data_IF_857418013345
#
_entry.id   IF_857418013345
#
_cell.length_a   1.000
_cell.length_b   1.000
_cell.length_c   1.000
_cell.angle_alpha   90.00
_cell.angle_beta   90.00
_cell.angle_gamma   90.00
#
_symmetry.space_group_name_H-M   'P 1'
#
loop_
_entity.id
_entity.type
_entity.pdbx_description
1 polymer ?
#
# COMPACT_ATOMS: atom_id res chain seq x y z
N UNK A 1 -28.12 -6.73 9.35
CA UNK A 1 -26.68 -6.70 10.06
C UNK A 1 -25.74 -7.28 9.60
N UNK A 2 -24.76 -6.92 8.76
CA UNK A 2 -23.40 -7.47 8.21
C UNK A 2 -22.48 -7.38 9.01
N UNK A 3 -22.31 -8.47 9.93
CA UNK A 3 -20.95 -8.56 10.45
C UNK A 3 -19.75 -8.43 9.84
N UNK A 4 -19.03 -7.17 10.23
CA UNK A 4 -17.39 -6.91 8.75
C UNK A 4 -16.43 -7.85 9.75
N UNK A 5 -16.31 -8.99 8.90
CA UNK A 5 -15.19 -10.30 9.22
C UNK A 5 -13.81 -9.41 9.93
N UNK A 6 -12.91 -8.93 11.00
CA UNK A 6 -11.87 -9.06 11.12
C UNK A 6 -11.20 -9.74 10.74
N UNK A 7 -10.06 -9.56 9.84
CA UNK A 7 -8.86 -10.39 9.41
C UNK A 7 -8.37 -10.54 10.29
N UNK A 8 -8.48 -11.58 11.43
CA UNK A 8 -7.85 -11.54 12.67
C UNK A 8 -6.67 -12.85 12.01
N UNK A 9 -5.16 -12.34 12.27
CA UNK A 9 -4.23 -13.31 11.70
C UNK A 9 -4.16 -14.88 10.63
N UNK A 10 -3.54 -14.99 10.15
CA UNK A 10 -3.73 -16.57 9.36
C UNK A 10 -3.37 -17.71 10.18
N UNK A 11 -2.24 -17.24 10.83
CA UNK A 11 -1.84 -18.12 12.13
C UNK A 11 -2.63 -17.83 13.30
N UNK A 12 -3.46 -19.02 13.67
CA UNK A 12 -3.73 -18.62 15.31
C UNK A 12 -2.68 -19.85 16.08
N UNK A 13 -2.58 -18.89 17.34
CA UNK A 13 -1.55 -19.72 18.64
C UNK A 13 -1.55 -21.11 18.53
N UNK A 14 -0.54 -21.54 18.27
CA UNK A 14 0.29 -22.82 19.09
C UNK A 14 -1.16 -23.76 19.15
N UNK A 15 -1.95 -24.52 18.12
CA UNK A 15 -3.20 -25.70 18.36
C UNK A 15 -2.84 -26.81 18.85
N UNK A 16 -3.02 -27.63 20.06
CA UNK A 16 -2.89 -28.95 20.20
C UNK A 16 -3.82 -29.33 19.76
N UNK A 17 -3.15 -30.83 19.22
CA UNK A 17 -4.70 -31.49 18.64
C UNK A 17 -5.32 -32.27 19.77
N UNK A 18 -6.36 -32.01 19.33
CA UNK A 18 -7.36 -32.75 20.86
C UNK A 18 -7.68 -34.10 19.96
N UNK A 19 -7.20 -34.61 18.60
CA UNK A 19 -7.79 -36.05 18.50
C UNK A 19 -6.78 -36.08 17.78
N UNK A 20 -6.13 -37.71 17.44
CA UNK A 20 -5.33 -38.26 16.15
C UNK A 20 -5.69 -37.65 14.79
N UNK A 21 -4.82 -37.20 14.15
CA UNK A 21 -5.25 -36.97 12.85
C UNK A 21 -4.22 -36.90 11.94
N UNK A 22 -4.74 -37.34 10.59
CA UNK A 22 -3.23 -37.02 9.66
C UNK A 22 -3.22 -35.95 9.35
N UNK A 23 -1.55 -35.74 9.12
CA UNK A 23 -1.33 -34.41 8.57
C UNK A 23 -2.55 -34.47 6.87
N UNK A 24 -3.07 -33.18 6.63
CA UNK A 24 -3.67 -32.75 5.18
C UNK A 24 -2.52 -32.41 4.16
N UNK A 25 -1.32 -31.98 4.61
CA UNK A 25 -0.40 -32.03 3.38
C UNK A 25 -0.47 -33.22 2.36
N UNK A 26 -1.03 -32.76 1.19
CA UNK A 26 -0.79 -34.07 0.24
C UNK A 26 0.32 -35.10 -0.06
N UNK A 27 1.62 -34.32 0.44
CA UNK A 27 3.30 -34.86 0.32
C UNK A 27 3.32 -35.77 1.52
N UNK A 28 2.88 -35.22 2.69
CA UNK A 28 3.33 -35.63 4.26
C UNK A 28 1.52 -36.99 4.28
N UNK A 29 2.41 -37.95 4.83
CA UNK A 29 1.64 -39.27 5.98
C UNK A 29 1.57 -39.09 7.24
N UNK A 30 2.43 -37.97 7.74
CA UNK A 30 2.59 -38.09 8.98
C UNK A 30 1.64 -37.61 10.37
N UNK A 31 1.05 -39.20 10.66
CA UNK A 31 0.13 -38.60 11.96
C UNK A 31 0.41 -37.95 13.23
N UNK A 32 -0.18 -37.02 13.35
CA UNK A 32 -0.43 -36.18 14.18
C UNK A 32 -1.06 -36.19 15.77
N UNK A 33 -0.86 -36.65 16.41
CA UNK A 33 -1.17 -37.61 18.14
C UNK A 33 -1.66 -36.66 18.74
N UNK A 34 -2.85 -37.00 19.47
CA UNK A 34 -3.62 -36.22 20.38
C UNK A 34 -2.76 -35.44 21.55
N UNK A 35 -2.40 -34.18 22.16
CA UNK A 35 -1.55 -33.77 22.68
C UNK A 35 0.10 -32.78 21.60
N UNK A 36 0.14 -33.33 20.21
CA UNK A 36 0.58 -32.88 19.24
C UNK A 36 0.58 -30.99 19.25
N UNK A 37 1.58 -30.47 18.74
CA UNK A 37 1.54 -29.41 17.67
C UNK A 37 0.61 -29.33 16.56
N UNK A 38 -0.42 -29.38 16.64
CA UNK A 38 -1.17 -28.53 15.17
C UNK A 38 -1.56 -27.92 14.36
N UNK A 39 -1.08 -27.52 13.25
CA UNK A 39 -1.61 -26.21 12.78
C UNK A 39 -2.27 -26.18 11.99
N UNK A 40 -3.40 -25.17 12.18
CA UNK A 40 -4.50 -24.40 11.01
C UNK A 40 -4.14 -23.73 9.80
N UNK A 41 -3.84 -24.02 8.30
CA UNK A 41 -3.73 -23.45 7.24
C UNK A 41 -4.72 -22.71 6.79
N UNK A 42 -5.27 -21.90 6.55
CA UNK A 42 -6.95 -21.59 5.67
C UNK A 42 -6.28 -21.24 4.19
N UNK A 43 -7.65 -21.80 3.74
CA UNK A 43 -6.91 -20.97 2.12
C UNK A 43 -7.85 -20.44 1.66
N UNK A 44 -7.01 -20.23 0.43
CA UNK A 44 -7.36 -18.23 -0.04
C UNK A 44 -8.77 -18.48 -1.15
N UNK A 45 -9.42 -19.89 -1.41
CA UNK A 45 -10.54 -19.85 -2.03
C UNK A 45 -11.76 -19.88 -0.30
N UNK A 46 -12.49 -19.07 -0.82
CA UNK A 46 -13.69 -18.64 0.21
C UNK A 46 -14.43 -20.02 0.04
N UNK A 47 -15.04 -20.30 0.68
CA UNK A 47 -16.02 -21.50 1.00
C UNK A 47 -15.17 -22.82 1.29
N UNK A 48 -13.46 -22.68 1.38
CA UNK A 48 -13.60 -24.69 1.27
C UNK A 48 -12.77 -24.19 2.76
N UNK A 49 -12.87 -25.54 3.24
CA UNK A 49 -12.27 -25.41 4.72
C UNK A 49 -10.66 -25.72 4.83
N UNK A 50 -10.01 -25.30 5.76
CA UNK A 50 -8.71 -24.96 6.09
C UNK A 50 -8.36 -26.33 6.18
N UNK A 51 -6.84 -26.35 6.21
CA UNK A 51 -6.16 -27.70 6.67
C UNK A 51 -5.48 -27.62 7.87
N UNK A 52 -5.50 -28.91 8.70
CA UNK A 52 -4.59 -29.36 9.36
C UNK A 52 -3.16 -29.91 9.41
N UNK A 53 -2.02 -29.58 9.65
CA UNK A 53 -0.73 -29.45 9.58
C UNK A 53 -0.08 -29.98 10.89
N UNK A 54 1.21 -30.83 10.56
CA UNK A 54 1.69 -30.98 11.77
C UNK A 54 3.28 -29.60 11.10
N UNK A 55 3.58 -29.78 12.67
CA UNK A 55 5.03 -28.93 12.89
C UNK A 55 5.98 -28.18 11.53
N UNK A 56 6.59 -29.87 11.21
CA UNK A 56 7.56 -29.96 9.91
C UNK A 56 6.85 -29.39 8.33
N UNK A 57 5.17 -29.87 8.58
CA UNK A 57 4.95 -28.70 7.05
C UNK A 57 4.39 -27.60 7.82
N UNK A 58 4.24 -27.12 8.97
CA UNK A 58 3.61 -25.52 8.74
C UNK A 58 5.17 -24.92 9.09
N UNK A 59 6.31 -25.21 9.00
CA UNK A 59 7.65 -24.59 8.82
C UNK A 59 8.03 -24.58 7.42
N UNK A 60 7.44 -25.38 6.83
CA UNK A 60 7.87 -25.17 5.13
C UNK A 60 6.49 -24.50 4.54
N UNK A 61 5.14 -23.84 4.69
CA UNK A 61 4.30 -23.06 4.93
C UNK A 61 4.95 -21.38 5.12
N UNK A 62 5.24 -21.62 6.68
CA UNK A 62 6.11 -20.19 6.67
C UNK A 62 6.71 -19.42 5.84
N UNK A 63 8.05 -20.52 5.66
CA UNK A 63 9.14 -20.15 4.68
C UNK A 63 8.93 -19.73 3.17
N UNK A 64 7.20 -20.64 2.86
CA UNK A 64 6.99 -20.65 1.80
C UNK A 64 6.24 -19.63 1.69
N UNK A 65 5.14 -18.74 2.01
CA UNK A 65 4.18 -17.36 2.34
C UNK A 65 5.49 -16.22 2.67
N UNK A 66 6.35 -16.17 3.05
CA UNK A 66 7.60 -15.25 3.30
C UNK A 66 8.10 -15.03 1.32
N UNK A 67 8.03 -15.82 0.71
CA UNK A 67 7.80 -15.64 -0.64
C UNK A 67 6.36 -15.91 -1.56
N UNK A 68 5.40 -15.44 -1.48
CA UNK A 68 4.33 -14.77 -1.96
C UNK A 68 2.82 -15.05 -2.66
N UNK A 69 2.12 -14.05 -2.18
CA UNK A 69 1.02 -14.26 -2.87
C UNK A 69 1.24 -14.21 -4.59
N UNK A 70 1.31 -15.22 -5.63
CA UNK A 70 1.13 -14.72 -6.72
C UNK A 70 0.07 -15.10 -6.82
N UNK A 71 -1.16 -14.22 -7.55
CA UNK A 71 -2.46 -14.24 -8.34
C UNK A 71 -2.56 -15.17 -9.02
N UNK A 72 -3.18 -16.31 -8.79
CA UNK A 72 -3.01 -17.19 -9.92
C UNK A 72 -4.39 -16.85 -10.87
N UNK A 73 -3.95 -16.26 -11.76
CA UNK A 73 -5.02 -15.50 -12.82
C UNK A 73 -3.77 -15.14 -13.90
N UNK A 74 -3.55 -16.36 -14.70
CA UNK A 74 -2.56 -16.00 -16.03
C UNK A 74 -2.24 -17.42 -16.76
N UNK A 75 -2.50 -18.00 -17.69
CA UNK A 75 -1.95 -18.87 -18.12
C UNK A 75 -1.17 -18.68 -18.61
N UNK A 76 0.26 -19.95 -18.95
CA UNK A 76 1.48 -19.31 -19.03
C UNK A 76 1.55 -18.60 -20.34
N UNK A 77 2.90 -18.12 -20.19
CA UNK A 77 3.50 -17.53 -21.17
C UNK A 77 3.54 -17.87 -22.25
N UNK A 78 2.89 -17.61 -23.66
CA UNK A 78 3.21 -18.77 -25.31
C UNK A 78 4.17 -17.43 -25.31
N UNK A 79 4.99 -18.21 -25.76
CA UNK A 79 6.45 -18.18 -25.96
C UNK A 79 6.83 -17.32 -27.17
N UNK A 80 5.80 -16.63 -27.43
CA UNK A 80 6.06 -16.69 -29.33
C UNK A 80 4.63 -15.47 -29.50
N UNK A 81 4.67 -13.95 -29.10
CA UNK A 81 3.73 -13.19 -29.44
C UNK A 81 4.78 -12.03 -30.20
N UNK A 82 4.40 -12.36 -31.87
CA UNK A 82 5.51 -11.71 -32.96
C UNK A 82 5.57 -10.50 -32.15
N UNK A 83 6.50 -9.25 -32.08
CA UNK A 83 6.23 -8.18 -32.34
C UNK A 83 5.65 -7.48 -33.51
N UNK A 84 5.52 -7.85 -34.94
CA UNK A 84 4.24 -7.05 -35.78
C UNK A 84 3.40 -7.06 -35.45
N UNK A 85 2.65 -8.22 -34.86
CA UNK A 85 0.99 -8.43 -34.50
C UNK A 85 0.79 -6.94 -33.27
N UNK A 86 1.78 -6.81 -32.16
CA UNK A 86 1.68 -5.47 -31.44
C UNK A 86 1.90 -3.92 -32.34
N UNK A 87 2.77 -4.36 -32.95
CA UNK A 87 2.99 -2.80 -34.11
C UNK A 87 1.75 -2.80 -34.91
N UNK A 88 0.80 -3.99 -35.45
CA UNK A 88 -0.01 -4.05 -36.25
C UNK A 88 -1.11 -3.18 -35.43
N UNK A 89 -1.54 -4.12 -34.03
CA UNK A 89 -2.48 -3.46 -33.13
C UNK A 89 -2.83 -2.45 -33.04
N UNK A 90 -1.40 -1.39 -32.51
CA UNK A 90 -0.90 -0.03 -32.24
C UNK A 90 -1.42 1.18 -33.46
N UNK A 91 -0.98 0.36 -34.23
CA UNK A 91 -1.27 1.13 -35.69
C UNK A 91 -2.36 1.20 -36.38
N UNK A 92 -3.27 0.08 -35.57
CA UNK A 92 -5.16 -0.03 -35.84
C UNK A 92 -5.84 0.81 -34.89
N UNK A 93 -5.62 0.86 -33.82
CA UNK A 93 -5.84 1.66 -32.88
C UNK A 93 -5.51 3.22 -32.94
N UNK A 94 -4.51 3.50 -33.60
CA UNK A 94 -4.06 5.06 -33.90
C UNK A 94 -4.42 5.35 -35.13
N UNK A 95 -4.64 4.81 -36.41
CA UNK A 95 -5.69 5.20 -37.33
C UNK A 95 -7.29 5.37 -37.42
N UNK A 96 -7.77 4.35 -36.28
CA UNK A 96 -8.95 4.68 -35.55
C UNK A 96 -8.98 5.86 -34.67
N UNK A 97 -8.34 6.44 -34.28
CA UNK A 97 -8.18 7.76 -33.49
C UNK A 97 -7.59 9.03 -34.40
N UNK A 98 -7.22 8.50 -35.40
CA UNK A 98 -6.63 9.66 -36.31
C UNK A 98 -7.99 10.45 -37.23
N UNK A 99 -8.70 11.18 -36.49
CA UNK A 99 -9.79 11.80 -37.80
C UNK A 99 -8.75 12.92 -38.25
N UNK A 100 -7.93 12.39 -39.01
CA UNK A 100 -7.59 13.50 -40.65
C UNK A 100 -8.69 14.13 -40.35
N UNK A 101 -8.85 16.02 -40.65
CA UNK A 101 -9.78 16.54 -40.54
C UNK A 101 -9.37 16.99 -42.33
N UNK A 102 -11.05 16.29 -42.71
CA UNK A 102 -10.63 16.51 -44.37
C UNK A 102 -10.06 17.81 -45.01
N UNK A 103 -9.25 17.60 -45.97
CA UNK A 103 -8.10 18.88 -46.53
C UNK A 103 -9.28 19.87 -47.20
N UNK A 104 -9.68 21.23 -46.24
CA UNK A 104 -9.98 22.05 -46.55
C UNK A 104 -9.76 22.82 -47.98
N UNK A 105 -10.04 22.53 -48.62
CA UNK A 105 -9.70 23.50 -49.88
C UNK A 105 -10.74 24.44 -50.28
N UNK A 106 -9.98 25.47 -49.85
CA UNK A 106 -10.18 26.53 -50.10
C UNK A 106 -11.00 26.92 -51.85
N UNK A 107 -11.97 27.03 -52.32
CA UNK A 107 -12.26 27.40 -53.25
C UNK A 107 -12.64 28.78 -53.62
N UNK A 108 -11.94 29.67 -53.89
CA UNK A 108 -12.83 31.04 -54.19
C UNK A 108 -12.98 30.85 -55.75
N UNK A 109 -14.22 30.66 -55.36
CA UNK A 109 -15.16 31.09 -57.00
C UNK A 109 -16.24 32.47 -56.25
N UNK A 110 -15.78 33.48 -57.31
CA UNK A 110 -16.23 34.98 -56.87
C UNK A 110 -18.01 34.36 -57.75
N UNK A 111 -18.67 35.77 -56.94
CA UNK A 111 -19.92 36.26 -57.64
C UNK A 111 -21.31 35.02 -57.49
N UNK A 112 -22.16 34.93 -56.60
CA UNK A 112 -23.65 35.63 -56.31
C UNK A 112 -24.09 35.47 -54.81
N UNK A 113 -24.58 37.04 -54.79
CA UNK A 113 -25.76 37.12 -53.57
C UNK A 113 -26.31 35.55 -52.78
N UNK A 114 -26.15 35.18 -52.27
CA UNK A 114 -26.83 33.74 -51.82
C UNK A 114 -27.36 34.05 -50.74
N UNK A 115 -28.20 33.92 -49.56
CA UNK A 115 -28.39 33.94 -48.38
C UNK A 115 -27.63 32.92 -47.58
N UNK A 116 -26.75 33.83 -46.25
CA UNK A 116 -25.74 33.63 -45.65
C UNK A 116 -26.20 32.29 -45.14
N UNK A 117 -26.30 30.71 -45.38
CA UNK A 117 -26.00 30.02 -44.62
C UNK A 117 -25.04 29.98 -43.43
N UNK A 118 -25.28 30.21 -42.37
CA UNK A 118 -23.89 30.22 -41.38
C UNK A 118 -23.53 28.53 -41.00
N UNK A 119 -22.00 28.62 -41.92
CA UNK A 119 -21.25 27.33 -41.96
C UNK A 119 -20.78 26.86 -40.37
N UNK A 120 -21.63 26.92 -39.17
CA UNK A 120 -21.10 26.77 -38.44
C UNK A 120 -22.05 25.23 -37.96
N UNK A 121 -21.39 24.45 -38.27
CA UNK A 121 -21.90 22.96 -38.05
C UNK A 121 -21.94 22.59 -36.28
N UNK A 122 -22.82 22.06 -36.00
CA UNK A 122 -23.09 21.38 -34.54
C UNK A 122 -22.15 21.28 -33.99
N UNK A 123 -21.15 20.91 -34.90
CA UNK A 123 -19.45 20.24 -33.69
C UNK A 123 -19.09 21.55 -33.08
N UNK A 124 -19.39 22.39 -33.15
CA UNK A 124 -18.83 24.10 -32.58
C UNK A 124 -19.73 23.93 -31.11
N UNK A 125 -20.67 23.50 -30.97
CA UNK A 125 -21.61 24.04 -29.74
C UNK A 125 -20.84 22.99 -28.52
N UNK A 126 -20.17 22.04 -28.89
CA UNK A 126 -19.39 20.96 -28.03
C UNK A 126 -17.93 21.50 -27.55
N UNK A 127 -16.96 22.48 -28.33
CA UNK A 127 -15.74 22.61 -28.62
C UNK A 127 -15.38 23.38 -27.06
N UNK A 128 -16.31 24.23 -26.72
CA UNK A 128 -16.39 24.61 -25.55
C UNK A 128 -15.86 24.33 -24.11
N UNK A 129 -16.42 22.84 -23.98
CA UNK A 129 -16.93 22.27 -23.33
C UNK A 129 -15.47 21.13 -23.14
N UNK A 130 -14.78 20.99 -24.65
CA UNK A 130 -13.99 19.65 -24.99
C UNK A 130 -12.65 20.67 -24.67
N UNK A 131 -12.34 22.03 -24.84
CA UNK A 131 -11.36 22.90 -24.00
C UNK A 131 -11.64 23.03 -22.59
N UNK A 132 -12.41 23.34 -21.90
CA UNK A 132 -12.49 23.41 -20.64
C UNK A 132 -12.33 22.41 -19.89
N UNK A 133 -12.33 21.09 -20.58
CA UNK A 133 -11.92 19.66 -19.95
C UNK A 133 -10.57 19.68 -20.13
N UNK A 134 -9.68 19.40 -21.19
CA UNK A 134 -8.79 19.45 -21.66
C UNK A 134 -7.95 20.78 -20.11
N UNK A 135 -8.79 21.85 -20.85
CA UNK A 135 -8.38 23.05 -19.95
C UNK A 135 -8.14 22.48 -17.65
N UNK A 136 -8.89 21.68 -17.57
CA UNK A 136 -9.22 21.43 -16.10
C UNK A 136 -7.80 19.64 -16.33
N UNK A 137 -8.09 19.14 -17.22
CA UNK A 137 -6.54 18.14 -16.75
C UNK A 137 -5.39 18.90 -17.30
N UNK A 138 -4.93 19.47 -18.05
CA UNK A 138 -3.71 20.65 -18.41
C UNK A 138 -3.36 20.93 -16.81
N UNK A 139 -4.28 22.12 -16.42
CA UNK A 139 -4.19 22.74 -15.15
C UNK A 139 -4.49 21.87 -13.58
N UNK A 140 -4.81 20.69 -13.68
CA UNK A 140 -5.16 19.34 -12.59
C UNK A 140 -4.05 19.76 -11.77
N UNK A 141 -3.57 19.91 -10.95
CA UNK A 141 -3.01 19.76 -9.54
C UNK A 141 -2.09 18.23 -9.92
N UNK A 142 -1.23 17.67 -10.19
CA UNK A 142 -1.36 16.34 -10.10
C UNK A 142 -1.25 15.82 -8.90
N UNK A 143 -2.34 14.56 -8.45
CA UNK A 143 -3.12 14.06 -7.29
C UNK A 143 -1.59 14.13 -6.41
N UNK A 144 -1.61 15.00 -5.48
CA UNK A 144 -0.86 15.10 -4.58
C UNK A 144 -0.49 13.23 -4.18
N UNK A 145 0.72 12.72 -4.19
CA UNK A 145 1.03 11.72 -3.93
C UNK A 145 1.27 11.75 -2.37
N UNK A 146 0.12 10.30 -1.85
CA UNK A 146 -0.02 10.57 -0.16
C UNK A 146 0.29 9.11 0.09
N UNK A 147 0.59 9.09 1.57
CA UNK A 147 1.07 8.21 2.38
C UNK A 147 0.09 7.95 3.59
N UNK A 148 -0.03 6.79 4.19
CA UNK A 148 -0.54 6.52 5.37
C UNK A 148 0.04 6.02 6.26
N UNK A 149 0.45 7.08 7.53
CA UNK A 149 1.21 6.23 8.98
C UNK A 149 0.03 5.90 10.33
N UNK A 150 1.01 5.27 10.66
CA UNK A 150 0.15 4.56 12.01
C UNK A 150 1.11 4.64 12.76
N UNK A 151 0.95 5.67 13.71
CA UNK A 151 1.71 5.83 14.87
C UNK A 151 1.58 5.73 16.18
N UNK A 152 2.64 4.72 16.73
CA UNK A 152 2.22 3.78 17.84
C UNK A 152 3.56 4.83 18.80
N UNK A 153 3.05 4.50 20.30
CA UNK A 153 3.96 5.01 21.81
C UNK A 153 4.32 3.82 22.14
N UNK A 154 5.56 3.75 22.14
CA UNK A 154 6.26 2.43 22.74
C UNK A 154 7.13 2.70 24.19
N UNK A 155 7.89 1.91 24.82
CA UNK A 155 8.81 1.96 25.74
C UNK A 155 9.97 0.94 25.19
N UNK A 156 11.00 1.73 25.56
CA UNK A 156 12.60 1.00 24.99
C UNK A 156 12.41 -0.24 25.82
N UNK A 157 13.19 -0.97 25.03
CA UNK A 157 13.75 -2.59 25.74
C UNK A 157 12.53 -3.46 25.77
N UNK A 158 12.08 -4.25 24.80
CA UNK A 158 11.56 -5.08 24.75
C UNK A 158 12.28 -6.66 24.56
N UNK A 159 11.34 -7.83 24.85
CA UNK A 159 12.46 -8.95 25.09
C UNK A 159 12.66 -9.38 23.84
N UNK A 160 14.35 -9.19 23.19
CA UNK A 160 14.87 -9.32 22.11
C UNK A 160 14.77 -10.73 21.23
N UNK A 161 14.13 -11.68 22.36
CA UNK A 161 14.31 -13.48 22.16
C UNK A 161 13.09 -13.28 21.17
N UNK A 162 12.24 -12.34 20.76
CA UNK A 162 11.04 -12.46 19.85
C UNK A 162 11.12 -11.57 18.62
N UNK A 163 12.54 -10.45 18.57
CA UNK A 163 12.66 -9.23 17.55
C UNK A 163 11.50 -8.67 17.80
N UNK A 164 10.70 -8.09 18.65
CA UNK A 164 10.27 -7.21 18.82
C UNK A 164 10.17 -5.67 19.50
N UNK A 165 10.53 -4.98 18.41
CA UNK A 165 11.45 -3.56 18.76
C UNK A 165 10.40 -2.83 19.36
N UNK A 166 10.60 -2.92 20.75
CA UNK A 166 9.82 -2.09 22.13
C UNK A 166 8.08 -2.87 22.94
N UNK A 167 8.14 -2.73 23.48
CA UNK A 167 6.48 -2.77 24.16
C UNK A 167 5.81 -1.70 24.29
N UNK A 168 4.31 -2.13 23.79
CA UNK A 168 3.32 -1.19 23.45
C UNK A 168 2.70 -0.17 24.43
N UNK A 169 3.24 1.10 24.96
CA UNK A 169 2.79 1.98 25.61
C UNK A 169 0.86 1.83 25.43
N UNK A 170 0.12 1.63 26.27
CA UNK A 170 -1.23 1.49 26.71
C UNK A 170 -2.33 1.55 25.66
N UNK A 171 -2.03 0.67 24.72
CA UNK A 171 -2.44 0.48 23.38
C UNK A 171 -2.68 1.64 22.69
N UNK A 172 -1.52 2.65 22.66
CA UNK A 172 -1.48 4.03 22.26
C UNK A 172 -1.32 3.96 20.68
N UNK A 173 -2.47 4.03 20.02
CA UNK A 173 -1.94 4.06 18.27
C UNK A 173 -2.54 5.26 17.92
N UNK A 174 -2.17 5.73 16.71
CA UNK A 174 -3.37 6.43 15.55
C UNK A 174 -2.55 6.31 14.03
N UNK A 175 -4.17 6.14 13.49
CA UNK A 175 -3.96 6.55 12.17
C UNK A 175 -4.07 7.68 11.35
N UNK A 176 -3.05 7.94 10.85
CA UNK A 176 -3.09 9.43 9.93
C UNK A 176 -3.07 8.82 8.56
N UNK A 177 -3.82 9.58 7.50
CA UNK A 177 -4.16 9.32 5.95
C UNK A 177 -3.94 10.74 5.24
N UNK A 178 -3.35 10.11 4.26
CA UNK A 178 -3.45 11.49 3.14
C UNK A 178 -1.99 12.19 3.30
N UNK A 179 -0.94 11.89 4.66
CA UNK A 179 0.17 12.28 4.17
C UNK A 179 0.75 12.76 3.06
N UNK A 180 0.95 13.85 2.65
CA UNK A 180 2.02 14.38 1.48
C UNK A 180 3.32 13.77 1.72
N UNK A 181 3.21 12.57 0.59
CA UNK A 181 4.43 11.92 0.32
C UNK A 181 5.88 12.86 0.11
N UNK A 182 6.23 14.45 0.26
CA UNK A 182 7.27 15.16 0.25
C UNK A 182 7.59 15.47 1.77
N UNK A 183 6.93 14.61 2.36
CA UNK A 183 7.27 15.02 4.25
C UNK A 183 8.65 14.52 4.59
N UNK A 184 9.44 15.22 5.25
CA UNK A 184 10.66 14.95 5.65
C UNK A 184 10.36 14.40 6.72
N UNK A 185 11.93 14.08 7.74
CA UNK A 185 11.82 13.28 8.92
C UNK A 185 11.28 14.71 9.81
N UNK A 186 11.71 15.67 9.80
CA UNK A 186 11.46 16.73 11.13
C UNK A 186 10.08 16.41 11.38
N UNK A 187 9.47 17.32 9.91
CA UNK A 187 8.06 17.21 9.80
C UNK A 187 7.08 15.70 10.54
N UNK A 188 8.13 14.48 10.06
CA UNK A 188 7.45 13.33 10.88
C UNK A 188 7.47 13.68 11.98
N UNK A 189 9.01 13.55 13.14
CA UNK A 189 8.90 14.08 14.25
C UNK A 189 7.62 15.06 14.69
N UNK A 190 8.24 16.05 14.37
CA UNK A 190 6.47 16.81 14.82
C UNK A 190 4.99 16.39 14.47
N UNK A 191 4.50 15.51 13.79
CA UNK A 191 3.32 15.22 13.48
C UNK A 191 3.22 13.86 14.62
N UNK A 192 4.19 13.21 14.49
CA UNK A 192 3.98 12.07 15.80
C UNK A 192 3.88 12.30 16.97
N UNK A 193 4.43 13.49 17.38
CA UNK A 193 5.02 13.74 18.87
C UNK A 193 3.22 14.45 18.89
N UNK A 194 2.89 15.38 18.29
CA UNK A 194 1.55 16.00 18.27
C UNK A 194 0.56 15.40 18.41
N UNK A 195 0.50 13.83 17.99
CA UNK A 195 -0.61 12.77 17.36
C UNK A 195 -0.50 11.91 18.61
N UNK A 196 0.78 11.90 19.54
CA UNK A 196 0.47 10.82 20.35
C UNK A 196 0.64 11.58 21.70
N UNK A 197 1.52 12.78 22.10
CA UNK A 197 1.42 13.76 23.26
C UNK A 197 0.41 13.76 24.17
N UNK A 198 -0.60 14.12 23.68
CA UNK A 198 -2.06 14.46 24.27
C UNK A 198 -2.50 12.80 24.65
N UNK A 199 -2.09 11.86 24.11
CA UNK A 199 -2.63 10.58 24.71
C UNK A 199 -1.51 10.04 26.15
N UNK A 200 -0.12 10.26 25.48
CA UNK A 200 0.15 9.83 26.40
C UNK A 200 0.77 10.43 28.00
N UNK A 201 -0.18 11.97 27.93
CA UNK A 201 -0.31 12.81 29.30
C UNK A 201 -1.62 12.31 29.66
N UNK A 202 -2.25 11.77 28.51
CA UNK A 202 -3.50 11.42 29.15
C UNK A 202 -3.74 10.07 29.96
N UNK A 203 -2.74 9.07 29.86
CA UNK A 203 -2.28 7.65 30.09
C UNK A 203 -1.70 7.60 31.63
N UNK A 204 -0.91 8.13 32.34
CA UNK A 204 -0.30 8.80 33.20
C UNK A 204 -0.43 10.25 33.63
N UNK A 205 -1.55 10.49 33.98
CA UNK A 205 -2.02 12.16 34.20
C UNK A 205 -1.18 12.42 35.66
N UNK A 206 -0.17 13.42 35.83
CA UNK A 206 0.45 13.86 36.66
C UNK A 206 2.02 13.23 36.55
N UNK A 207 2.64 12.34 36.01
CA UNK A 207 3.77 12.22 35.77
C UNK A 207 4.48 12.71 34.60
N UNK A 208 5.84 13.92 35.19
CA UNK A 208 6.43 14.82 34.57
C UNK A 208 6.84 14.29 33.25
N UNK A 209 6.59 13.41 31.72
CA UNK A 209 7.36 12.88 30.86
C UNK A 209 8.60 14.33 30.64
N UNK A 210 9.45 13.56 30.34
CA UNK A 210 10.46 14.28 29.29
C UNK A 210 10.17 14.30 27.96
N UNK A 211 9.34 15.04 27.17
CA UNK A 211 9.07 14.79 25.96
C UNK A 211 10.29 15.27 24.65
N UNK A 212 11.20 15.93 25.39
CA UNK A 212 12.40 15.70 24.74
C UNK A 212 13.14 15.17 24.51
N UNK A 213 13.40 13.62 25.56
CA UNK A 213 14.20 12.10 25.42
C UNK A 213 13.59 11.52 24.08
N UNK A 214 12.53 12.22 23.48
CA UNK A 214 11.52 10.72 23.13
C UNK A 214 11.96 10.32 21.96
N UNK A 215 12.27 9.60 21.31
CA UNK A 215 12.91 8.58 20.39
C UNK A 215 12.10 8.74 19.32
N UNK A 216 12.00 9.61 18.07
CA UNK A 216 10.65 8.85 16.74
C UNK A 216 12.10 8.04 15.72
N UNK A 217 11.42 6.76 16.00
CA UNK A 217 11.70 5.49 14.58
C UNK A 217 10.69 5.19 13.85
N UNK A 218 11.03 5.00 12.78
CA UNK A 218 10.62 4.25 11.72
C UNK A 218 10.13 2.35 12.22
N UNK A 219 9.14 2.04 11.74
CA UNK A 219 8.97 0.83 11.56
C UNK A 219 10.22 -0.08 11.16
N UNK A 220 11.40 0.23 10.93
CA UNK A 220 12.65 -0.19 10.37
C UNK A 220 13.36 -0.30 11.48
N UNK A 221 13.06 0.71 12.65
CA UNK A 221 13.63 0.76 14.09
C UNK A 221 15.01 1.57 13.57
N UNK A 222 15.13 2.85 12.94
CA UNK A 222 16.19 3.57 12.09
C UNK A 222 15.19 5.21 12.94
N UNK A 223 16.21 5.78 13.40
CA UNK A 223 15.99 7.01 14.23
C UNK A 223 15.82 8.44 13.46
N UNK A 224 14.59 8.91 12.98
CA UNK A 224 14.19 10.24 12.46
C UNK A 224 15.31 11.05 12.56
N UNK A 225 16.00 11.70 13.30
CA UNK A 225 16.57 12.46 13.76
C UNK A 225 18.10 12.42 13.45
N UNK A 226 18.62 11.33 13.25
CA UNK A 226 19.63 10.90 12.48
C UNK A 226 19.51 11.17 10.46
N UNK A 227 18.40 11.11 10.12
CA UNK A 227 17.92 11.45 9.10
C UNK A 227 18.57 12.98 8.52
N UNK A 228 18.56 12.56 7.08
CA UNK A 228 19.02 14.02 6.56
C UNK A 228 17.96 15.24 6.43
N UNK A 229 18.03 16.45 6.60
CA UNK A 229 16.74 17.12 6.96
C UNK A 229 16.13 17.30 4.99
N UNK A 230 15.13 17.88 5.17
CA UNK A 230 14.86 18.28 3.54
C UNK A 230 14.82 16.90 2.43
N UNK A 231 15.00 16.11 2.78
CA UNK A 231 14.61 14.49 2.23
C UNK A 231 13.18 13.59 2.44
N UNK A 232 12.54 13.72 1.36
CA UNK A 232 10.89 12.46 1.59
C UNK A 232 11.77 11.77 1.93
N UNK A 233 11.21 11.08 3.54
CA UNK A 233 11.59 9.88 3.86
C UNK A 233 11.07 8.37 3.26
N UNK A 234 9.83 8.61 2.78
CA UNK A 234 8.97 7.09 2.30
C UNK A 234 9.07 7.10 0.88
N UNK A 235 9.13 8.88 0.06
CA UNK A 235 8.71 8.69 -1.20
C UNK A 235 9.94 6.95 -1.95
N UNK A 236 10.87 7.12 -1.57
CA UNK A 236 11.27 6.05 -2.70
C UNK A 236 10.56 4.35 -2.23
N UNK A 237 9.98 4.49 -1.30
CA UNK A 237 9.78 3.41 -0.94
C UNK A 237 8.00 3.12 -1.54
N UNK A 238 7.47 4.14 -2.38
CA UNK A 238 6.23 4.26 -3.03
C UNK A 238 6.33 4.49 -4.23
N UNK A 239 7.58 4.31 -4.81
CA UNK A 239 7.55 4.14 -6.29
C UNK A 239 8.35 2.76 -6.63
N UNK A 240 7.57 2.38 -7.34
CA UNK A 240 7.63 0.68 -7.93
C UNK A 240 7.58 0.86 -8.96
N UNK A 241 8.84 -0.23 -9.84
CA UNK A 241 8.91 -0.47 -11.34
C UNK A 241 7.69 -1.00 -11.91
N UNK A 242 6.99 -0.61 -12.95
CA UNK A 242 5.86 -0.90 -13.83
C UNK A 242 6.18 -2.20 -14.73
N UNK A 243 5.23 -3.19 -14.32
CA UNK A 243 5.37 -4.11 -15.18
C UNK A 243 4.67 -4.08 -16.45
N UNK A 244 3.52 -3.60 -16.44
CA UNK A 244 2.81 -3.02 -18.22
C UNK A 244 2.76 -2.05 -18.51
N UNK A 245 3.80 -1.46 -18.56
CA UNK A 245 4.41 -0.46 -19.20
C UNK A 245 5.66 -0.28 -19.89
N UNK A 246 6.19 -1.12 -19.94
CA UNK A 246 7.62 -1.38 -20.36
C UNK A 246 9.17 -1.09 -18.98
N UNK A 247 9.99 -1.36 -18.91
CA UNK A 247 11.09 -1.34 -18.16
C UNK A 247 11.56 -0.26 -17.89
N UNK A 248 11.13 0.76 -18.17
CA UNK A 248 11.46 2.66 -17.38
C UNK A 248 10.51 3.15 -17.13
N UNK A 249 9.27 2.72 -16.74
CA UNK A 249 7.94 3.75 -16.09
C UNK A 249 7.99 2.63 -14.47
N UNK A 250 8.00 3.64 -13.89
CA UNK A 250 7.76 3.83 -12.42
C UNK A 250 6.21 4.63 -12.04
N UNK A 251 5.83 3.69 -11.62
CA UNK A 251 4.33 3.75 -10.87
C UNK A 251 4.35 4.22 -9.05
N UNK A 252 4.05 5.09 -8.75
CA UNK A 252 3.89 5.79 -7.14
C UNK A 252 2.77 4.60 -6.94
N UNK A 253 2.35 3.78 -5.33
CA UNK A 253 2.00 3.32 -4.99
C UNK A 253 1.57 3.97 -3.70
N UNK A 254 0.73 4.27 -3.16
CA UNK A 254 -0.05 4.98 -1.67
C UNK A 254 0.33 3.48 -0.89
N UNK A 255 0.92 3.82 -0.20
CA UNK A 255 1.34 2.38 1.17
C UNK A 255 1.11 3.38 2.83
N UNK A 256 1.33 2.33 3.76
CA UNK A 256 0.71 2.48 4.83
C UNK A 256 2.45 2.16 5.74
N UNK A 257 2.81 3.29 6.35
CA UNK A 257 4.27 3.36 6.68
C UNK A 257 4.25 3.34 8.60
N UNK A 258 5.10 2.80 9.67
CA UNK A 258 4.84 2.93 10.79
C UNK A 258 5.87 3.74 11.58
N UNK A 259 5.63 4.83 12.53
CA UNK A 259 6.68 5.80 13.43
C UNK A 259 6.03 4.63 14.61
N UNK A 260 7.22 4.91 15.08
CA UNK A 260 7.18 5.44 16.67
C UNK A 260 7.78 5.65 17.77
N UNK A 261 7.15 6.20 18.60
CA UNK A 261 7.33 7.31 19.55
C UNK A 261 7.99 6.42 20.42
N UNK A 262 8.95 6.54 20.61
CA UNK A 262 10.26 5.70 22.00
C UNK A 262 10.21 6.09 22.96
N UNK A 263 9.80 6.42 24.35
CA UNK A 263 9.96 6.54 25.77
C UNK A 263 11.15 5.92 26.33
N UNK A 264 12.13 6.38 26.56
CA UNK A 264 13.38 5.96 27.16
C UNK A 264 13.03 4.87 28.51
N UNK A 265 13.57 4.02 28.48
CA UNK A 265 13.47 3.27 29.75
C UNK A 265 13.42 3.84 30.76
N UNK A 266 14.75 4.62 31.30
CA UNK A 266 15.02 5.51 32.48
C UNK A 266 13.70 5.82 32.88
N UNK A 267 13.05 6.88 32.25
CA UNK A 267 11.81 7.57 32.59
C UNK A 267 10.68 5.95 32.71
N UNK A 268 10.81 5.25 31.79
CA UNK A 268 9.74 3.92 32.25
C UNK A 268 9.41 3.18 33.78
N UNK A 269 11.19 3.50 33.64
CA UNK A 269 11.46 3.20 35.20
C UNK A 269 11.15 3.72 36.51
N UNK A 270 11.24 4.99 36.18
CA UNK A 270 10.56 5.96 37.03
C UNK A 270 9.57 5.96 37.10
N UNK A 271 8.34 5.59 36.03
CA UNK A 271 7.00 5.86 36.17
C UNK A 271 6.08 4.68 36.87
N UNK A 272 7.48 3.17 36.90
CA UNK A 272 6.85 2.17 37.47
C UNK A 272 6.82 1.71 38.97
N UNK A 273 7.87 3.03 39.78
CA UNK A 273 8.30 3.12 41.47
C UNK A 273 7.14 3.77 41.95
#
# INVERSE_FOLDING_TARGET
MASTGELITQFTEDAVADQERTCQRPSCTTKIRKGDPCFHIATIVPGKAGRFVCGPCNRHYERKLATGVRPTGGHAPNPFIDPHIIQQSVNAAQRSSSMQPSPVIATSHGHRAGPSLPGYSANHVMYGAERERWAKQAYSTPPVETINLEISAVQEGGNKRKGGHGLSFGNICEGKKDIDTQIDAPQLITLALETVRPKILAFAPGFPWHEDEFVIRDGGWVDLSNHPPHFAHFYKQCVQPSHTQGPRTSIFKTKQFQLLVVVPMAQWDEYEL
#
